data_IF_060424116610
#
_entry.id   IF_060424116610
#
_cell.length_a   1.000
_cell.length_b   1.000
_cell.length_c   1.000
_cell.angle_alpha   90.00
_cell.angle_beta   90.00
_cell.angle_gamma   90.00
#
_symmetry.space_group_name_H-M   'P 1'
#
loop_
_entity.id
_entity.type
_entity.pdbx_description
1 polymer ?
#
# COMPACT_ATOMS: atom_id res chain seq x y z
N UNK A 1 4.11 7.53 30.65
CA UNK A 1 5.07 6.80 29.99
C UNK A 1 5.12 5.98 29.44
N UNK A 2 4.59 4.62 30.42
CA UNK A 2 4.58 3.63 29.54
C UNK A 2 3.18 3.01 28.47
N UNK A 3 2.02 3.76 28.89
CA UNK A 3 1.24 4.20 27.21
C UNK A 3 1.52 4.99 26.37
N UNK A 4 2.34 5.65 26.35
CA UNK A 4 3.31 6.15 25.34
C UNK A 4 4.85 5.34 24.80
N UNK A 5 5.14 4.63 25.30
CA UNK A 5 5.88 3.68 24.74
C UNK A 5 5.22 3.15 23.89
N UNK A 6 3.86 2.11 24.83
CA UNK A 6 3.47 0.72 24.02
C UNK A 6 2.64 1.60 22.83
N UNK A 7 2.55 2.38 22.15
CA UNK A 7 1.61 3.31 21.43
C UNK A 7 3.03 3.62 20.41
N UNK A 8 4.28 3.72 20.76
CA UNK A 8 5.59 4.12 20.06
C UNK A 8 6.12 2.54 19.30
N UNK A 9 5.54 1.29 20.08
CA UNK A 9 6.28 0.81 19.77
C UNK A 9 5.00 -0.33 18.88
N UNK A 10 3.46 -0.28 19.23
CA UNK A 10 2.74 -0.84 18.12
C UNK A 10 2.72 -0.11 16.94
N UNK A 11 2.88 1.43 17.05
CA UNK A 11 3.11 2.19 15.63
C UNK A 11 4.13 1.19 15.32
N UNK A 12 5.35 1.36 15.16
CA UNK A 12 6.59 1.27 14.79
C UNK A 12 6.66 -0.56 14.41
N UNK A 13 5.66 -1.35 14.72
CA UNK A 13 5.31 -2.96 14.56
C UNK A 13 4.31 -2.70 13.28
N UNK A 14 3.33 -1.59 13.23
CA UNK A 14 2.34 -1.78 12.40
C UNK A 14 3.01 -1.07 10.95
N UNK A 15 3.63 -0.46 11.28
CA UNK A 15 4.78 0.25 9.84
C UNK A 15 5.54 -0.55 9.37
N UNK A 16 6.19 -1.32 10.07
CA UNK A 16 7.09 -2.62 9.16
C UNK A 16 6.57 -3.54 8.84
N UNK A 17 5.70 -3.64 9.27
CA UNK A 17 4.55 -5.03 9.26
C UNK A 17 3.75 -4.68 7.48
N UNK A 18 3.35 -3.77 7.63
CA UNK A 18 3.05 -2.65 6.10
C UNK A 18 4.07 -2.65 5.28
N UNK A 19 5.35 -2.41 5.36
CA UNK A 19 6.25 -2.51 4.84
C UNK A 19 6.39 -3.69 4.16
N UNK A 20 7.11 -4.42 5.01
CA UNK A 20 7.20 -5.54 4.64
C UNK A 20 6.49 -6.51 3.92
N UNK A 21 5.43 -6.23 4.12
CA UNK A 21 3.94 -7.06 2.99
C UNK A 21 4.25 -5.90 1.50
N UNK A 22 4.31 -5.14 1.75
CA UNK A 22 3.75 -4.18 0.67
C UNK A 22 5.24 -4.34 -0.56
N UNK A 23 6.43 -4.03 -0.02
CA UNK A 23 7.51 -3.43 -0.23
C UNK A 23 7.87 -4.78 -1.61
N UNK A 24 7.76 -5.86 -1.24
CA UNK A 24 7.92 -6.99 -2.42
C UNK A 24 7.25 -6.41 -3.74
N UNK A 25 5.92 -6.55 -3.43
CA UNK A 25 4.98 -6.27 -4.67
C UNK A 25 4.93 -5.10 -5.41
N UNK A 26 5.36 -4.08 -4.53
CA UNK A 26 5.73 -2.47 -5.68
C UNK A 26 7.16 -2.90 -5.97
N UNK A 27 8.27 -3.81 -5.63
CA UNK A 27 9.22 -3.92 -6.41
C UNK A 27 8.94 -5.01 -7.42
N UNK A 28 7.84 -5.87 -7.29
CA UNK A 28 7.49 -6.55 -8.57
C UNK A 28 6.91 -5.97 -9.51
N UNK A 29 6.24 -5.08 -9.58
CA UNK A 29 5.95 -3.97 -10.32
C UNK A 29 6.53 -2.78 -10.74
N UNK A 30 7.94 -2.32 -10.47
CA UNK A 30 9.07 -1.56 -10.70
C UNK A 30 9.56 -2.30 -11.89
N UNK A 31 10.11 -3.80 -11.27
CA UNK A 31 10.57 -4.65 -12.21
C UNK A 31 9.55 -5.27 -13.86
N UNK A 32 8.59 -5.38 -13.53
CA UNK A 32 7.41 -5.95 -15.29
C UNK A 32 6.86 -4.00 -15.34
N UNK A 33 7.18 -3.10 -14.86
CA UNK A 33 6.55 -1.80 -15.39
C UNK A 33 8.00 -1.28 -16.26
N UNK A 34 9.25 -1.65 -15.53
CA UNK A 34 10.08 -0.85 -15.84
C UNK A 34 10.67 0.82 -15.10
N UNK A 35 9.96 0.09 -14.02
CA UNK A 35 9.73 1.67 -12.52
C UNK A 35 8.35 1.86 -12.96
N UNK A 36 8.28 2.96 -11.72
CA UNK A 36 7.54 3.78 -11.62
C UNK A 36 7.71 5.12 -11.55
N UNK A 37 6.88 6.55 -11.74
CA UNK A 37 7.22 7.47 -12.34
C UNK A 37 6.82 8.16 -10.96
N UNK A 38 7.48 8.93 -10.65
CA UNK A 38 7.14 10.32 -9.03
C UNK A 38 5.44 10.16 -9.36
N UNK A 39 4.94 11.24 -10.23
CA UNK A 39 3.32 11.22 -10.71
C UNK A 39 2.60 10.47 -10.25
N UNK A 40 2.93 8.99 -10.56
CA UNK A 40 1.85 7.84 -9.98
C UNK A 40 1.41 7.81 -8.60
N UNK A 41 2.33 8.01 -7.91
CA UNK A 41 2.35 8.04 -6.62
C UNK A 41 1.64 9.11 -5.83
N UNK A 42 1.53 10.25 -6.79
CA UNK A 42 0.53 11.46 -6.49
C UNK A 42 -0.80 11.28 -6.55
N UNK A 43 -0.93 9.66 -7.84
CA UNK A 43 -2.40 9.89 -8.32
C UNK A 43 -3.13 9.44 -6.71
N UNK A 44 -4.46 10.20 -6.92
CA UNK A 44 -5.35 9.94 -5.82
C UNK A 44 -5.96 8.60 -5.56
N UNK A 45 -6.05 7.69 -6.76
CA UNK A 45 -6.41 6.39 -6.48
C UNK A 45 -4.97 5.68 -6.04
N UNK A 46 -4.46 5.78 -6.32
CA UNK A 46 -2.92 5.15 -5.72
C UNK A 46 -2.77 5.86 -3.98
N UNK A 47 -2.72 6.76 -3.87
CA UNK A 47 -2.79 6.90 -2.57
C UNK A 47 -3.81 6.43 -1.62
N UNK A 48 -5.00 6.44 -2.21
CA UNK A 48 -6.36 6.00 -1.40
C UNK A 48 -5.89 4.61 -1.67
N UNK A 49 -5.15 3.40 -2.33
CA UNK A 49 -5.12 1.93 -2.19
C UNK A 49 -4.37 2.18 -1.45
N UNK A 50 -3.23 2.95 -1.47
CA UNK A 50 -1.88 2.55 -0.88
C UNK A 50 -1.86 2.38 0.81
N UNK A 51 -2.96 3.65 1.29
CA UNK A 51 -3.45 4.52 2.82
C UNK A 51 -4.34 3.45 3.12
N UNK A 52 -5.18 2.47 2.30
CA UNK A 52 -6.28 2.14 3.21
C UNK A 52 -5.64 0.39 3.22
N UNK A 53 -4.56 -0.04 2.56
CA UNK A 53 -4.17 -1.50 2.11
C UNK A 53 -3.11 -1.26 3.75
N UNK A 54 -2.13 -0.11 3.70
CA UNK A 54 -1.72 -0.23 5.17
C UNK A 54 -2.39 -0.13 6.57
N UNK A 55 -3.34 0.76 6.52
CA UNK A 55 -4.68 0.60 7.32
C UNK A 55 -5.00 -0.70 7.66
N UNK A 56 -4.91 -1.88 6.23
CA UNK A 56 -5.81 -3.28 6.46
C UNK A 56 -4.94 -4.07 7.59
N UNK A 57 -3.47 -4.27 6.46
CA UNK A 57 -2.48 -4.49 7.42
C UNK A 57 -2.46 -4.44 9.10
N UNK A 58 -2.29 -2.63 8.75
CA UNK A 58 -1.67 -2.49 10.46
C UNK A 58 -2.86 -2.96 11.53
N UNK A 59 -4.14 -3.31 10.89
CA UNK A 59 -4.93 -3.35 12.08
C UNK A 59 -4.93 -4.94 12.25
N UNK A 60 -4.52 -5.58 11.49
CA UNK A 60 -4.20 -6.99 11.38
C UNK A 60 -2.74 -7.62 12.52
N UNK A 61 -2.31 -6.38 12.17
CA UNK A 61 -1.17 -6.69 12.47
C UNK A 61 -0.97 -6.23 14.29
N UNK A 62 -1.58 -4.92 15.04
CA UNK A 62 -1.73 -4.64 16.28
C UNK A 62 -3.15 -4.24 16.49
N UNK A 63 -4.07 -4.70 15.86
CA UNK A 63 -5.34 -4.16 16.13
C UNK A 63 -5.51 -2.76 16.23
N UNK A 64 -6.63 -2.22 16.47
CA UNK A 64 -7.39 -0.83 16.24
C UNK A 64 -5.79 -0.07 17.21
N UNK A 65 -5.60 0.98 15.97
CA UNK A 65 -4.87 2.65 16.68
C UNK A 65 -6.22 3.45 16.80
N UNK A 66 -4.93 4.62 17.36
CA UNK A 66 -5.67 6.39 17.69
C UNK A 66 -5.24 6.88 16.23
N UNK A 67 -6.00 7.64 16.01
CA UNK A 67 -6.14 8.23 14.70
C UNK A 67 -4.54 8.72 14.17
N UNK A 68 -4.13 9.75 15.13
CA UNK A 68 -2.58 10.00 15.40
C UNK A 68 -1.43 9.12 15.07
N UNK A 69 -1.52 7.92 15.84
CA UNK A 69 -0.94 6.77 15.81
C UNK A 69 -1.05 5.54 14.37
N UNK A 70 -2.54 6.16 13.95
CA UNK A 70 -2.61 5.35 12.22
C UNK A 70 -1.84 6.14 11.24
N UNK A 71 -2.05 7.54 11.35
CA UNK A 71 -1.27 8.61 10.63
C UNK A 71 0.50 8.22 10.41
N UNK A 72 0.92 8.12 11.42
CA UNK A 72 2.13 8.21 11.73
C UNK A 72 2.47 7.01 10.86
N UNK A 73 1.82 5.51 11.07
CA UNK A 73 1.87 4.77 10.30
C UNK A 73 2.11 4.78 8.84
N UNK A 74 0.78 4.89 8.51
CA UNK A 74 0.62 5.81 7.35
C UNK A 74 1.99 6.37 6.08
N UNK A 75 2.24 7.51 6.93
CA UNK A 75 3.36 8.28 6.49
C UNK A 75 4.27 7.27 6.27
N UNK A 76 5.07 6.88 7.67
CA UNK A 76 5.90 6.06 7.54
C UNK A 76 6.50 4.83 6.91
N UNK A 77 5.05 4.04 6.70
CA UNK A 77 5.07 3.01 5.62
C UNK A 77 5.05 3.27 4.17
N UNK A 78 4.65 4.44 3.71
CA UNK A 78 4.25 5.03 2.63
C UNK A 78 6.11 5.73 2.51
N UNK A 79 6.80 6.19 2.84
CA UNK A 79 7.76 6.91 2.69
C UNK A 79 8.99 5.17 2.52
N UNK A 80 9.23 4.45 3.32
CA UNK A 80 9.52 3.34 3.30
C UNK A 80 9.19 2.34 1.99
N UNK A 81 8.07 2.30 1.35
CA UNK A 81 7.63 1.53 0.28
C UNK A 81 7.99 2.40 -1.02
N UNK A 82 8.04 3.94 -1.03
CA UNK A 82 8.06 4.46 -2.16
C UNK A 82 9.10 5.44 -2.05
N UNK A 83 9.93 5.38 -0.82
CA UNK A 83 11.45 6.30 -0.98
C UNK A 83 11.31 7.63 -1.27
N UNK A 84 10.01 7.98 -1.43
CA UNK A 84 9.83 9.58 -1.36
C UNK A 84 9.17 10.19 0.19
N UNK A 85 9.56 11.54 0.46
CA UNK A 85 9.48 11.91 1.70
C UNK A 85 7.85 11.98 1.60
N UNK A 86 8.21 11.62 2.99
CA UNK A 86 6.52 11.62 3.33
C UNK A 86 5.77 12.62 3.80
N UNK A 87 6.40 14.12 3.52
CA UNK A 87 5.64 15.36 4.25
C UNK A 87 4.46 15.65 3.78
N UNK A 88 4.47 15.21 2.11
CA UNK A 88 3.09 15.71 1.36
C UNK A 88 1.92 14.73 1.68
N UNK A 89 2.25 13.31 1.50
CA UNK A 89 1.61 12.26 1.27
C UNK A 89 0.41 12.32 2.56
N UNK A 90 0.96 12.53 3.44
CA UNK A 90 -0.02 12.85 4.49
C UNK A 90 -1.39 13.93 4.51
N UNK A 91 -1.04 15.31 4.10
CA UNK A 91 -2.18 16.20 3.89
C UNK A 91 -3.04 15.73 2.63
N UNK A 92 -2.07 15.00 1.79
CA UNK A 92 -3.01 14.93 0.39
C UNK A 92 -4.13 14.03 0.99
N UNK A 93 -3.48 12.72 1.75
CA UNK A 93 -4.28 11.53 2.03
C UNK A 93 -5.77 12.27 2.86
N UNK A 94 -5.33 13.16 3.74
CA UNK A 94 -6.49 14.15 4.27
C UNK A 94 -7.35 14.73 3.83
N UNK A 95 -6.72 15.67 2.73
CA UNK A 95 -7.27 16.26 1.84
C UNK A 95 -8.31 15.96 0.52
N UNK A 96 -7.87 14.68 0.29
CA UNK A 96 -8.69 13.77 -0.78
C UNK A 96 -9.36 12.88 0.11
N UNK A 97 -9.33 12.35 1.42
CA UNK A 97 -10.61 12.20 2.16
C UNK A 97 -11.70 13.47 2.51
N UNK A 98 -11.48 14.29 3.00
CA UNK A 98 -12.09 15.73 3.46
C UNK A 98 -12.96 15.76 2.18
N UNK A 99 -12.43 15.58 0.73
CA UNK A 99 -13.36 16.40 -0.35
C UNK A 99 -14.26 15.14 -1.02
N UNK A 100 -13.91 14.44 -0.59
CA UNK A 100 -14.43 12.68 -0.80
C UNK A 100 -14.37 12.82 -2.34
N UNK A 101 -12.81 12.88 -2.61
CA UNK A 101 -12.36 12.28 -3.78
C UNK A 101 -12.41 11.37 -4.50
N UNK A 102 -13.30 10.67 -5.90
CA UNK A 102 -13.98 9.92 -6.35
C UNK A 102 -12.71 9.04 -6.47
N UNK A 103 -11.90 8.88 -7.16
CA UNK A 103 -10.36 8.64 -7.13
C UNK A 103 -9.87 8.18 -6.07
N UNK A 104 -9.52 8.55 -4.94
CA UNK A 104 -9.29 8.17 -3.96
C UNK A 104 -9.97 7.32 -3.38
N UNK A 105 -11.44 7.82 -3.08
CA UNK A 105 -12.47 6.20 -2.55
C UNK A 105 -12.43 5.16 -3.63
N UNK A 106 -12.16 5.01 -4.94
CA UNK A 106 -12.12 4.31 -5.68
C UNK A 106 -11.06 3.17 -5.15
N UNK A 107 -9.94 4.05 -5.05
CA UNK A 107 -8.52 3.09 -4.66
C UNK A 107 -8.81 2.68 -3.45
N UNK A 108 -9.56 3.10 -2.41
CA UNK A 108 -9.48 2.44 -0.87
C UNK A 108 -10.84 1.33 -0.71
N UNK A 109 -11.62 1.46 -1.64
CA UNK A 109 -12.85 0.40 -1.64
C UNK A 109 -11.96 -0.71 -2.53
N UNK A 110 -10.78 -0.46 -3.19
CA UNK A 110 -10.06 -2.02 -4.08
C UNK A 110 -9.18 -2.45 -3.47
N UNK A 111 -8.79 -1.56 -2.56
CA UNK A 111 -7.87 -1.87 -1.48
C UNK A 111 -8.49 -2.76 -0.25
N UNK A 112 -9.86 -2.72 0.12
CA UNK A 112 -10.31 -3.63 0.62
C UNK A 112 -10.68 -4.91 0.41
N UNK A 113 -10.85 -4.92 -0.69
CA UNK A 113 -11.25 -5.82 -1.93
C UNK A 113 -10.09 -6.89 -2.08
N UNK A 114 -9.15 -6.53 -2.15
CA UNK A 114 -7.27 -7.05 -2.09
C UNK A 114 -6.81 -7.32 -1.08
N UNK A 115 -7.13 -6.65 -0.25
CA UNK A 115 -6.64 -6.71 1.15
C UNK A 115 -8.05 -7.98 1.93
N UNK A 116 -8.81 -7.90 1.51
CA UNK A 116 -9.58 -9.29 1.89
C UNK A 116 -9.24 -10.80 1.56
N UNK A 117 -8.76 -10.82 0.12
CA UNK A 117 -8.13 -11.34 -1.03
C UNK A 117 -7.05 -12.35 0.25
N UNK A 118 -5.60 -10.58 0.70
CA UNK A 118 -4.44 -11.05 1.72
C UNK A 118 -4.72 -11.95 2.43
N UNK A 119 -5.39 -11.11 3.39
CA UNK A 119 -6.46 -11.40 5.27
C UNK A 119 -6.79 -12.71 5.26
N UNK A 120 -8.30 -12.92 4.42
CA UNK A 120 -8.79 -14.03 4.37
C UNK A 120 -8.49 -15.27 4.69
N UNK A 121 -7.30 -15.56 3.10
CA UNK A 121 -6.25 -16.80 3.08
C UNK A 121 -5.56 -17.22 3.48
N UNK A 122 -4.86 -15.86 4.54
CA UNK A 122 -3.73 -16.41 5.50
C UNK A 122 -4.43 -16.37 7.06
N UNK A 123 -5.55 -16.22 7.06
CA UNK A 123 -6.46 -16.69 8.00
C UNK A 123 -6.91 -17.74 7.95
N UNK A 124 -6.93 -18.47 6.82
CA UNK A 124 -7.53 -19.91 6.30
C UNK A 124 -6.62 -20.99 6.30
N UNK A 125 -5.00 -20.39 6.23
CA UNK A 125 -3.49 -20.80 6.34
C UNK A 125 -2.95 -20.57 7.04
N UNK A 126 -3.85 -20.50 8.38
CA UNK A 126 -3.42 -20.27 9.81
C UNK A 126 -4.20 -20.87 11.04
N UNK A 127 -4.88 -21.70 10.53
CA UNK A 127 -5.36 -22.70 11.24
C UNK A 127 -5.70 -22.95 12.78
N UNK A 128 -6.52 -21.71 13.12
CA UNK A 128 -7.23 -21.55 14.75
C UNK A 128 -6.04 -21.65 15.69
N UNK A 129 -5.30 -20.62 15.66
CA UNK A 129 -5.16 -19.98 17.38
C UNK A 129 -3.91 -19.76 17.40
N UNK A 130 -2.77 -19.34 16.52
CA UNK A 130 -1.34 -18.96 16.11
C UNK A 130 -1.29 -17.44 15.74
N UNK A 131 -1.04 -16.19 16.44
CA UNK A 131 -1.29 -15.06 15.62
C UNK A 131 -0.27 -14.98 14.62
N UNK A 132 -0.80 -14.44 13.63
CA UNK A 132 0.02 -13.88 12.22
C UNK A 132 1.35 -13.40 12.00
N UNK A 133 1.59 -12.95 13.58
CA UNK A 133 3.15 -12.83 14.42
C UNK A 133 4.14 -14.00 14.25
N UNK A 134 4.08 -15.09 14.12
CA UNK A 134 4.46 -16.17 13.73
C UNK A 134 5.29 -16.49 12.29
N UNK A 135 4.26 -16.41 11.68
CA UNK A 135 4.26 -16.87 9.74
C UNK A 135 5.32 -15.52 9.07
N UNK A 136 4.85 -14.76 9.23
CA UNK A 136 5.68 -13.50 8.17
C UNK A 136 7.12 -13.39 8.70
N UNK A 137 7.71 -13.21 9.58
CA UNK A 137 8.76 -13.81 9.89
C UNK A 137 9.46 -15.25 9.98
N UNK A 138 8.94 -16.50 10.09
CA UNK A 138 9.07 -17.42 10.14
C UNK A 138 9.28 -18.25 8.17
N UNK A 139 8.64 -17.30 7.80
CA UNK A 139 8.06 -17.69 5.98
C UNK A 139 9.96 -17.07 5.39
N UNK A 140 10.70 -16.51 6.36
CA UNK A 140 11.44 -16.14 5.86
C UNK A 140 12.63 -16.95 5.67
N UNK A 141 12.25 -18.03 6.91
CA UNK A 141 13.07 -19.28 7.15
C UNK A 141 12.78 -20.64 7.19
N UNK A 142 11.72 -20.57 6.84
CA UNK A 142 11.27 -21.87 6.51
C UNK A 142 10.70 -21.80 4.92
N UNK A 143 11.45 -22.62 3.87
CA UNK A 143 11.15 -22.77 2.78
C UNK A 143 9.37 -23.55 2.35
N UNK A 144 9.22 -24.32 3.12
CA UNK A 144 7.79 -24.33 2.63
C UNK A 144 6.47 -23.54 2.66
N UNK A 145 6.86 -22.37 3.21
CA UNK A 145 5.35 -21.21 3.57
C UNK A 145 6.14 -20.27 2.18
N UNK A 146 5.34 -20.23 1.15
CA UNK A 146 5.48 -19.42 0.11
C UNK A 146 5.12 -17.95 0.90
N UNK A 147 5.99 -16.97 0.65
CA UNK A 147 5.57 -15.41 0.50
C UNK A 147 4.09 -15.26 0.32
N UNK A 148 3.39 -14.13 1.03
CA UNK A 148 2.26 -13.30 0.43
C UNK A 148 2.51 -12.97 -1.25
N UNK A 149 3.39 -12.31 -1.16
CA UNK A 149 3.92 -11.51 -2.43
C UNK A 149 4.45 -12.88 -3.51
N UNK A 150 4.59 -13.94 -3.63
CA UNK A 150 5.10 -15.14 -4.25
C UNK A 150 3.55 -16.03 -4.54
N UNK A 151 2.62 -15.72 -4.03
CA UNK A 151 1.46 -16.70 -4.76
C UNK A 151 0.75 -15.71 -5.57
N UNK A 152 0.56 -16.89 -6.18
CA UNK A 152 -0.01 -16.28 -8.05
C UNK A 152 -1.34 -15.27 -8.05
N UNK A 153 -2.24 -15.80 -6.84
CA UNK A 153 -3.47 -15.04 -7.18
C UNK A 153 -3.18 -13.63 -6.40
N UNK A 154 -2.29 -13.50 -5.58
CA UNK A 154 -2.53 -12.47 -4.79
C UNK A 154 -1.48 -11.43 -5.86
N UNK A 155 -0.22 -11.66 -6.61
CA UNK A 155 0.08 -11.23 -7.80
C UNK A 155 -0.71 -11.15 -8.91
N UNK A 156 -1.51 -11.72 -9.34
CA UNK A 156 -2.62 -11.81 -10.49
C UNK A 156 -3.47 -9.81 -9.90
N UNK A 157 -4.44 -10.48 -8.37
CA UNK A 157 -4.83 -8.95 -8.07
C UNK A 157 -3.88 -7.84 -7.66
N UNK A 158 -2.99 -7.98 -7.51
CA UNK A 158 -2.28 -6.78 -7.21
C UNK A 158 -2.33 -6.07 -8.52
N UNK A 159 -1.65 -6.99 -9.81
CA UNK A 159 -1.34 -6.54 -11.13
C UNK A 159 -2.90 -5.62 -11.45
N UNK A 160 -3.44 -6.08 -11.24
CA UNK A 160 -5.26 -6.28 -11.60
C UNK A 160 -5.12 -4.53 -11.29
N UNK A 161 -5.09 -4.46 -9.65
CA UNK A 161 -6.15 -3.37 -8.93
C UNK A 161 -4.34 -2.08 -8.53
N UNK A 162 -3.46 -3.09 -9.01
CA UNK A 162 -2.01 -1.69 -8.76
C UNK A 162 -1.54 -1.45 -9.83
N UNK A 163 -1.10 -2.41 -10.79
CA UNK A 163 -0.05 -2.17 -11.90
C UNK A 163 -0.59 -1.47 -13.24
N UNK A 164 -2.40 -2.05 -13.41
CA UNK A 164 -3.17 -1.64 -14.65
C UNK A 164 -3.54 -0.02 -13.96
N UNK A 165 -3.80 0.29 -12.76
CA UNK A 165 -3.75 1.50 -12.63
C UNK A 165 -2.72 2.39 -12.71
N UNK A 166 -1.47 1.99 -12.30
CA UNK A 166 -0.35 2.93 -12.70
C UNK A 166 -0.03 2.87 -14.10
N UNK A 167 -0.41 1.96 -14.83
CA UNK A 167 -0.05 1.98 -16.71
C UNK A 167 -0.98 2.80 -16.91
N UNK A 168 -2.31 2.89 -17.25
CA UNK A 168 -3.24 3.94 -17.82
C UNK A 168 -2.82 5.37 -17.26
N UNK A 169 -2.55 5.26 -16.38
CA UNK A 169 -2.24 6.51 -15.65
C UNK A 169 -0.86 7.51 -16.50
N UNK A 170 -0.15 6.46 -16.25
CA UNK A 170 1.53 6.95 -16.74
C UNK A 170 1.03 7.13 -18.48
N UNK A 171 0.48 6.40 -18.99
CA UNK A 171 -0.17 6.77 -20.37
C UNK A 171 -1.22 7.86 -20.44
N UNK A 172 -2.27 8.72 -19.64
CA UNK A 172 -2.83 9.58 -19.90
C UNK A 172 -2.17 11.13 -19.50
N UNK A 173 -0.69 10.51 -18.56
CA UNK A 173 -0.18 12.03 -18.25
C UNK A 173 0.92 12.32 -19.42
N UNK A 174 1.68 11.33 -19.94
CA UNK A 174 1.80 11.25 -21.23
C UNK A 174 1.26 11.62 -22.29
N UNK A 175 0.29 11.79 -22.65
CA UNK A 175 -0.73 12.06 -24.09
C UNK A 175 -0.90 13.38 -23.13
N UNK A 176 -1.38 14.10 -22.78
CA UNK A 176 -1.46 15.20 -22.22
C UNK A 176 -0.27 16.18 -21.95
N UNK A 177 0.75 15.85 -22.00
CA UNK A 177 2.06 16.84 -21.85
C UNK A 177 2.44 16.45 -23.80
N UNK A 178 1.84 15.59 -24.85
CA UNK A 178 2.47 15.38 -25.59
C UNK A 178 1.14 16.13 -26.46
N UNK A 179 0.16 16.43 -26.06
CA UNK A 179 -0.44 17.69 -26.69
C UNK A 179 -0.30 19.09 -26.77
N UNK A 180 0.80 19.57 -25.83
CA UNK A 180 0.75 20.69 -25.89
C UNK A 180 2.15 21.75 -26.11
N UNK A 181 3.15 20.21 -26.76
CA UNK A 181 3.87 20.46 -27.68
C UNK A 181 3.49 20.92 -29.09
N UNK A 182 2.39 20.30 -29.54
CA UNK A 182 2.21 20.65 -30.87
C UNK A 182 1.30 22.25 -30.98
N UNK A 183 0.89 23.08 -30.12
CA UNK A 183 0.39 24.63 -29.96
C UNK A 183 1.36 25.18 -30.20
N UNK A 184 3.06 25.00 -30.07
CA UNK A 184 3.82 25.92 -29.93
C UNK A 184 4.03 26.41 -31.23
N UNK A 185 4.13 25.62 -32.24
CA UNK A 185 4.47 26.02 -33.94
C UNK A 185 3.13 26.18 -35.13
N UNK A 186 1.81 26.91 -34.48
CA UNK A 186 1.01 27.59 -35.86
C UNK A 186 0.58 28.79 -35.29
#
# INVERSE_FOLDING_TARGET
MWRFLLNLSRTRRARRAAAAMIVPLVEASRRRLGGIAEAAWSDPYIIGFMAMLITLISRVEVGRLDNDALGAVQVGAWQDITGLSGSTVGEDMLHLGAAHDRNFEAGCRDAVTFGSMLVARSLLFAGAGKTWRAKTWQAATDPSCTPPAARDDVAAAWEQFFDANVARRGETMATVLGTDSDKVWR
#
